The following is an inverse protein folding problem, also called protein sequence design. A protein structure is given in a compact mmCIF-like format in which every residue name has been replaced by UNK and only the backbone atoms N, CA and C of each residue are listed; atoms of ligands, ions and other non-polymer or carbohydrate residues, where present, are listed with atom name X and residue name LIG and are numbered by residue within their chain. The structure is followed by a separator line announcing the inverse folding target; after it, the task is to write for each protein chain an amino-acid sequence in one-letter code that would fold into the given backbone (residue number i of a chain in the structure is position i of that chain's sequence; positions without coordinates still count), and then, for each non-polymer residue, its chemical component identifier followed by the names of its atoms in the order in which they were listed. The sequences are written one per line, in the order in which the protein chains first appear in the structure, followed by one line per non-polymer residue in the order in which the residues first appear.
data_IF_569643641370
#
_entry.id   IF_569643641370
#
_cell.length_a   1.000
_cell.length_b   1.000
_cell.length_c   1.000
_cell.angle_alpha   90.00
_cell.angle_beta   90.00
_cell.angle_gamma   90.00
#
_symmetry.space_group_name_H-M   'P 1'
#
loop_
_entity.id
_entity.type
_entity.pdbx_description
1 polymer ?
#
# COMPACT_ATOMS: atom_id res chain seq x y z
N UNK A 1 -7.13 -2.28 1.95
CA UNK A 1 -7.13 -1.01 2.39
C UNK A 1 -6.07 -0.59 2.06
N UNK A 2 -5.11 -0.71 3.15
CA UNK A 2 -3.76 -0.23 3.94
C UNK A 2 -2.76 -0.44 2.86
N UNK A 3 -2.50 -1.76 1.99
CA UNK A 3 -1.69 -2.08 0.77
C UNK A 3 -1.13 -0.99 0.19
N UNK A 4 -2.51 0.18 -0.04
CA UNK A 4 -2.45 1.05 -1.03
C UNK A 4 -1.61 2.02 -0.67
N UNK A 5 -1.36 2.68 0.86
CA UNK A 5 -0.22 3.40 1.04
C UNK A 5 0.86 3.00 1.47
N UNK A 6 0.91 1.92 2.02
CA UNK A 6 2.39 1.03 1.55
C UNK A 6 3.37 0.59 0.33
N UNK A 7 2.19 0.59 -0.12
CA UNK A 7 2.81 0.46 -2.10
C UNK A 7 3.31 1.71 -2.37
N UNK A 8 3.05 2.95 -2.36
CA UNK A 8 2.92 4.41 -2.48
C UNK A 8 4.04 4.97 -1.81
N UNK A 9 4.53 4.36 -0.29
CA UNK A 9 5.60 4.93 0.58
C UNK A 9 4.74 5.68 1.48
N UNK A 10 2.96 5.74 1.48
CA UNK A 10 2.76 6.78 2.63
C UNK A 10 2.63 6.27 3.80
N UNK A 11 2.97 6.87 4.96
CA UNK A 11 3.14 6.38 6.51
C UNK A 11 2.42 6.77 7.34
N UNK A 12 1.86 8.19 6.77
CA UNK A 12 0.94 8.96 7.43
C UNK A 12 -0.63 8.86 7.37
N UNK A 13 -1.06 7.08 6.82
CA UNK A 13 -2.52 6.44 7.37
C UNK A 13 -2.79 6.70 8.24
N UNK A 14 -3.79 7.93 8.76
CA UNK A 14 -4.67 7.79 9.98
C UNK A 14 -6.05 7.62 10.06
N UNK A 15 -6.86 7.14 10.79
CA UNK A 15 -8.23 7.31 10.67
C UNK A 15 -9.03 8.53 9.57
N UNK A 16 -8.53 9.20 10.00
CA UNK A 16 -9.43 10.16 9.23
C UNK A 16 -9.17 10.59 7.50
N UNK A 17 -8.27 9.80 7.58
CA UNK A 17 -8.10 9.39 5.61
C UNK A 17 -8.60 7.79 5.54
N UNK A 18 -10.15 7.64 5.93
CA UNK A 18 -10.87 6.47 5.71
C UNK A 18 -11.99 7.12 6.51
N UNK A 19 -12.91 7.28 5.14
CA UNK A 19 -14.49 7.39 5.30
C UNK A 19 -15.26 6.90 4.84
N UNK A 20 -16.87 6.51 5.27
CA UNK A 20 -17.68 5.71 4.56
C UNK A 20 -19.41 6.49 3.95
N UNK A 21 -19.83 6.49 2.84
CA UNK A 21 -21.04 7.14 3.07
C UNK A 21 -21.95 6.13 3.39
N UNK A 22 -23.14 6.73 3.97
CA UNK A 22 -24.23 6.05 4.58
C UNK A 22 -25.37 6.00 3.53
N UNK A 23 -25.82 4.71 3.14
CA UNK A 23 -27.20 4.79 2.38
C UNK A 23 -28.52 4.75 2.60
N UNK A 24 -28.52 4.44 4.67
CA UNK A 24 -29.93 4.52 4.79
C UNK A 24 -29.79 3.04 5.67
N UNK A 25 -28.98 2.28 5.36
CA UNK A 25 -28.83 0.81 5.93
C UNK A 25 -27.70 0.00 6.18
N UNK A 26 -26.36 0.42 5.32
CA UNK A 26 -25.08 0.11 5.60
C UNK A 26 -24.30 1.38 5.14
N UNK A 27 -22.84 1.25 5.74
CA UNK A 27 -21.62 1.71 5.70
C UNK A 27 -21.36 1.39 4.37
N UNK A 28 -20.56 1.91 3.46
CA UNK A 28 -20.11 1.96 1.97
C UNK A 28 -18.84 2.75 1.99
N UNK A 29 -17.64 2.08 2.18
CA UNK A 29 -16.22 2.88 2.33
C UNK A 29 -15.87 3.97 1.05
N UNK A 30 -15.47 4.96 0.79
CA UNK A 30 -15.71 5.89 0.01
C UNK A 30 -14.04 5.23 -0.95
N UNK A 31 -14.13 5.90 -2.14
CA UNK A 31 -12.74 5.62 -2.52
C UNK A 31 -11.64 6.62 -1.53
N UNK A 32 -10.39 5.88 -1.92
CA UNK A 32 -9.07 6.07 -0.74
C UNK A 32 -8.77 7.23 -1.68
N UNK A 33 -8.20 7.98 -0.52
CA UNK A 33 -8.01 9.33 -0.63
C UNK A 33 -6.87 9.95 0.23
N UNK A 34 -5.67 11.13 -0.19
CA UNK A 34 -4.40 11.31 1.03
C UNK A 34 -3.54 10.09 0.64
N UNK A 35 -3.57 9.58 -0.62
CA UNK A 35 -2.09 8.45 -0.78
C UNK A 35 -1.55 9.18 -1.47
N UNK A 36 -0.68 10.25 -0.49
CA UNK A 36 0.86 11.02 -1.14
C UNK A 36 1.58 10.08 -0.58
N UNK A 37 2.63 10.20 -1.36
CA UNK A 37 3.99 9.45 -1.12
C UNK A 37 5.28 10.24 0.11
N UNK A 38 5.46 9.94 0.84
CA UNK A 38 5.64 10.51 1.88
C UNK A 38 7.61 10.47 1.72
N UNK A 39 8.26 10.98 1.51
CA UNK A 39 9.69 10.78 1.66
C UNK A 39 10.18 10.30 2.78
N UNK A 40 10.96 9.19 2.66
CA UNK A 40 11.60 8.21 3.30
C UNK A 40 12.94 8.07 3.69
N UNK A 41 13.33 8.36 4.75
CA UNK A 41 14.88 8.09 5.13
C UNK A 41 15.16 6.90 5.88
N UNK A 42 15.84 6.08 4.66
CA UNK A 42 16.28 4.61 5.38
C UNK A 42 15.42 3.39 4.57
N UNK A 43 15.14 2.22 4.88
CA UNK A 43 14.04 1.14 4.48
C UNK A 43 13.18 0.69 5.07
N UNK A 44 13.21 0.69 6.65
CA UNK A 44 12.24 0.62 7.47
C UNK A 44 11.09 1.62 7.92
N UNK A 45 10.04 1.20 7.87
CA UNK A 45 8.65 2.67 7.77
C UNK A 45 7.73 2.05 9.04
N UNK A 46 6.90 2.33 9.50
CA UNK A 46 5.92 2.48 10.38
C UNK A 46 4.52 3.20 9.91
N UNK A 47 3.62 2.56 10.18
CA UNK A 47 1.94 3.35 9.85
C UNK A 47 1.92 4.01 10.79
N UNK A 48 1.02 5.28 10.69
CA UNK A 48 0.42 6.25 11.98
C UNK A 48 -0.70 5.24 12.23
N UNK A 49 -1.11 4.37 12.15
CA UNK A 49 -2.20 3.59 12.45
C UNK A 49 -1.82 2.23 12.31
N UNK A 50 -2.07 1.13 13.81
CA UNK A 50 -2.07 0.26 13.70
C UNK A 50 -2.87 -1.08 12.78
N UNK A 51 -1.97 -1.63 11.62
CA UNK A 51 -2.51 -2.48 10.74
C UNK A 51 -3.10 -3.66 11.19
N UNK A 52 -2.38 -4.27 12.41
CA UNK A 52 -2.87 -5.60 12.89
C UNK A 52 -2.48 -5.68 14.22
N UNK A 53 -3.00 -6.31 15.06
CA UNK A 53 -2.82 -6.02 16.62
C UNK A 53 -1.60 -5.31 17.08
N UNK A 54 -0.72 -4.89 17.41
CA UNK A 54 0.04 -3.97 17.96
C UNK A 54 1.08 -3.73 17.25
N UNK A 55 1.12 -4.34 15.48
CA UNK A 55 1.91 -4.40 14.49
C UNK A 55 1.37 -3.32 13.67
N UNK A 56 2.56 -2.21 13.15
CA UNK A 56 2.16 -0.85 12.40
C UNK A 56 3.48 -0.81 10.99
N UNK A 57 4.38 -1.85 11.16
CA UNK A 57 5.63 -1.57 10.38
C UNK A 57 4.96 -1.63 9.20
N UNK A 58 5.35 -1.21 7.95
CA UNK A 58 4.96 -0.96 6.16
C UNK A 58 5.28 -2.51 5.44
N UNK A 59 4.81 -3.37 6.31
CA UNK A 59 4.89 -4.34 5.52
C UNK A 59 3.48 -5.05 4.79
N UNK A 60 3.34 -5.96 3.45
CA UNK A 60 2.25 -6.41 3.31
C UNK A 60 1.84 -7.64 4.00
N UNK A 61 3.15 -8.64 4.68
CA UNK A 61 2.76 -9.58 5.67
C UNK A 61 1.85 -9.51 6.66
N UNK A 62 1.72 -8.13 6.94
CA UNK A 62 0.95 -7.86 8.10
C UNK A 62 -0.60 -7.39 7.78
N UNK A 63 -1.00 -7.27 6.26
CA UNK A 63 -1.91 -6.97 6.13
C UNK A 63 -2.39 -8.40 5.93
N UNK A 64 -1.59 -9.12 5.25
CA UNK A 64 -2.24 -10.63 5.12
C UNK A 64 -2.39 -11.07 6.31
N UNK A 65 -1.80 -11.03 6.97
CA UNK A 65 -2.13 -11.79 8.62
C UNK A 65 -3.45 -11.05 8.88
N UNK A 66 -3.32 -9.70 8.81
CA UNK A 66 -5.21 -9.27 9.51
C UNK A 66 -6.41 -9.48 8.56
N UNK A 67 -6.43 -10.75 6.90
CA UNK A 67 -7.04 -10.63 6.19
C UNK A 67 -8.45 -11.36 6.50
N UNK A 68 -8.29 -11.52 7.74
CA UNK A 68 -9.38 -12.53 8.33
C UNK A 68 -10.37 -11.26 9.41
N UNK A 69 -9.60 -10.04 9.97
CA UNK A 69 -10.86 -8.78 9.98
C UNK A 69 -11.57 -8.79 9.24
N UNK A 70 -11.25 -8.79 8.15
CA UNK A 70 -11.66 -8.41 6.86
C UNK A 70 -12.56 -9.37 6.01
N UNK A 71 -12.96 -10.74 6.73
CA UNK A 71 -13.47 -11.45 6.06
C UNK A 71 -13.25 -12.35 4.78
N UNK A 72 -11.87 -11.96 4.82
CA UNK A 72 -11.28 -12.32 3.53
C UNK A 72 -10.61 -13.46 3.95
N UNK A 73 -10.52 -14.67 2.99
CA UNK A 73 -9.67 -16.00 3.40
C UNK A 73 -7.83 -15.28 2.50
N UNK A 74 -7.18 -15.86 3.47
CA UNK A 74 -5.74 -15.70 2.81
C UNK A 74 -5.32 -15.23 1.47
N UNK A 75 -5.94 -16.61 0.73
CA UNK A 75 -5.74 -16.65 -0.90
C UNK A 75 -6.05 -15.25 -1.55
N UNK A 76 -7.28 -14.75 -1.31
CA UNK A 76 -8.06 -14.04 -1.71
C UNK A 76 -7.14 -12.46 -1.20
N UNK A 77 -6.99 -12.44 0.03
CA UNK A 77 -5.93 -11.16 0.47
C UNK A 77 -4.44 -11.14 -0.16
N UNK A 78 -4.21 -12.20 -1.04
CA UNK A 78 -2.97 -12.57 -1.51
C UNK A 78 -3.21 -11.95 -2.93
N UNK A 79 -3.89 -12.66 -3.48
CA UNK A 79 -4.40 -12.11 -4.72
C UNK A 79 -4.92 -10.50 -4.79
N UNK A 80 -5.66 -9.72 -4.05
CA UNK A 80 -5.80 -8.52 -4.26
C UNK A 80 -4.08 -7.61 -3.60
N UNK A 81 -3.64 -8.03 -2.73
CA UNK A 81 -2.00 -7.96 -2.85
C UNK A 81 -1.08 -8.02 -3.73
N UNK A 82 -1.10 -8.92 -4.85
CA UNK A 82 -0.92 -9.23 -5.95
C UNK A 82 -1.15 -7.80 -6.78
N UNK A 83 -2.33 -7.96 -7.47
CA UNK A 83 -3.33 -7.37 -8.44
C UNK A 83 -2.43 -5.73 -8.22
N UNK A 84 -2.66 -5.72 -7.14
CA UNK A 84 -2.53 -4.01 -6.52
C UNK A 84 -0.88 -3.70 -7.15
N UNK A 85 -0.02 -4.71 -6.70
CA UNK A 85 1.39 -4.75 -7.03
C UNK A 85 1.52 -4.61 -8.46
N UNK A 86 1.32 -5.56 -9.47
CA UNK A 86 1.06 -5.51 -10.78
C UNK A 86 0.55 -4.14 -11.53
N UNK A 87 -0.33 -3.78 -10.78
CA UNK A 87 -1.26 -2.27 -11.07
C UNK A 87 0.08 -1.84 -11.33
N UNK A 88 0.79 -1.26 -10.00
CA UNK A 88 1.97 0.15 -9.95
C UNK A 88 2.91 -0.28 -10.63
N UNK A 89 3.47 -1.47 -10.84
CA UNK A 89 4.30 -1.86 -12.18
C UNK A 89 3.72 -1.77 -13.31
N UNK A 90 2.84 -2.04 -13.70
CA UNK A 90 2.15 -1.89 -15.20
C UNK A 90 2.10 -0.34 -15.46
N UNK A 91 1.49 0.29 -14.48
CA UNK A 91 1.53 1.77 -14.53
C UNK A 91 2.21 2.56 -14.78
N UNK A 92 3.42 2.09 -14.04
CA UNK A 92 4.80 2.95 -13.58
C UNK A 92 5.53 3.92 -14.33
N UNK A 93 5.73 3.65 -15.96
CA UNK A 93 5.97 4.09 -16.72
C UNK A 93 4.87 5.44 -17.51
N UNK A 94 3.94 4.96 -17.45
CA UNK A 94 3.29 6.04 -18.04
C UNK A 94 2.82 6.93 -17.26
N UNK A 95 2.58 6.38 -15.83
CA UNK A 95 2.29 7.90 -14.83
C UNK A 95 3.39 8.68 -14.86
N UNK A 96 4.88 7.85 -15.01
CA UNK A 96 6.18 8.55 -14.68
C UNK A 96 6.16 9.64 -16.04
N UNK A 97 5.35 9.55 -17.11
CA UNK A 97 5.55 10.18 -18.66
C UNK A 97 4.35 11.55 -18.57
N UNK A 98 3.32 11.24 -17.99
CA UNK A 98 2.29 12.20 -17.36
C UNK A 98 2.76 13.11 -16.68
N UNK A 99 3.28 12.68 -15.69
CA UNK A 99 4.10 13.95 -14.40
C UNK A 99 5.14 14.05 -15.38
N UNK A 100 5.67 14.04 -16.22
CA UNK A 100 6.88 14.78 -17.11
C UNK A 100 8.17 14.66 -16.10
N UNK A 101 8.32 13.62 -15.06
CA UNK A 101 9.43 12.99 -14.53
C UNK A 101 10.47 12.49 -15.16
N UNK A 102 11.75 13.33 -14.30
CA UNK A 102 13.58 12.38 -15.61
C UNK A 102 13.15 11.60 -15.62
N UNK A 103 14.30 11.09 -15.95
CA UNK A 103 14.96 9.75 -15.58
C UNK A 103 15.60 9.18 -14.34
N UNK A 104 16.16 10.37 -14.03
CA UNK A 104 16.59 10.28 -12.57
C UNK A 104 15.87 10.38 -11.34
N UNK A 105 14.71 10.59 -11.68
CA UNK A 105 13.44 11.22 -10.50
C UNK A 105 12.78 9.78 -10.89
N UNK A 106 12.42 9.35 -11.71
CA UNK A 106 11.94 7.71 -11.92
C UNK A 106 13.14 6.70 -11.09
N UNK A 107 14.25 6.76 -10.91
CA UNK A 107 14.90 6.23 -10.77
C UNK A 107 14.99 5.92 -8.66
N UNK A 108 14.54 7.62 -8.42
CA UNK A 108 14.98 7.88 -7.15
C UNK A 108 14.11 7.71 -6.52
N UNK A 109 12.34 8.03 -6.66
CA UNK A 109 11.42 7.54 -6.40
C UNK A 109 10.73 6.04 -6.73
N UNK A 110 11.08 4.88 -7.32
CA UNK A 110 11.22 3.47 -7.87
C UNK A 110 11.92 3.05 -6.58
N UNK A 111 11.52 1.83 -5.99
CA UNK A 111 12.23 1.18 -4.54
C UNK A 111 12.92 2.48 -3.17
N UNK A 112 12.30 3.29 -3.37
CA UNK A 112 12.20 4.25 -2.21
C UNK A 112 10.70 4.10 -1.32
N UNK A 113 9.92 4.69 -2.49
CA UNK A 113 8.81 5.73 -2.33
C UNK A 113 7.59 4.35 -2.51
N UNK A 114 7.61 4.13 -4.16
CA UNK A 114 7.24 3.31 -4.59
C UNK A 114 7.75 1.87 -4.43
N UNK A 115 7.12 0.64 -4.00
CA UNK A 115 7.02 -0.56 -4.20
C UNK A 115 8.72 -0.53 -3.51
N UNK A 116 8.71 -0.11 -2.43
CA UNK A 116 10.01 -0.32 -1.29
C UNK A 116 10.27 -2.02 -0.81
N UNK A 117 11.82 -2.08 -0.92
CA UNK A 117 11.92 -3.96 -0.51
C UNK A 117 11.56 -4.26 0.82
N UNK A 118 11.34 -3.36 1.33
CA UNK A 118 10.40 -3.39 3.21
C UNK A 118 9.31 -4.16 3.16
N UNK A 119 8.45 -3.51 1.69
CA UNK A 119 7.13 -3.31 2.15
C UNK A 119 7.08 -5.80 1.63
N UNK A 120 7.82 -5.52 1.03
CA UNK A 120 7.92 -7.02 1.12
C UNK A 120 8.54 -8.49 1.55
N UNK A 121 9.15 -7.65 2.56
CA UNK A 121 9.65 -8.07 3.55
C UNK A 121 8.35 -9.80 3.94
N UNK A 122 8.71 -11.04 3.86
CA UNK A 122 8.00 -12.04 4.64
C UNK A 122 7.32 -12.78 3.42
N UNK A 123 6.79 -12.07 1.81
CA UNK A 123 6.29 -12.14 1.08
C UNK A 123 6.80 -12.47 -0.26
N UNK A 124 8.30 -12.11 -0.23
CA UNK A 124 8.65 -12.48 -1.41
C UNK A 124 8.65 -13.68 -2.56
N UNK A 125 8.90 -14.86 -1.78
CA UNK A 125 8.21 -16.19 -2.58
C UNK A 125 6.90 -16.27 -2.61
N UNK A 126 5.74 -15.65 -1.85
CA UNK A 126 4.65 -15.50 -2.53
C UNK A 126 4.16 -14.94 -3.32
N UNK A 127 5.00 -13.35 -3.84
CA UNK A 127 4.40 -12.58 -4.50
C UNK A 127 6.07 -12.78 -5.91
N UNK A 128 6.60 -14.07 -6.04
CA UNK A 128 7.52 -14.18 -7.22
C UNK A 128 8.16 -13.11 -7.54
N UNK A 129 8.48 -12.45 -6.44
CA UNK A 129 9.57 -11.14 -6.46
C UNK A 129 10.95 -10.95 -5.39
#
# INVERSE_FOLDING_TARGET
MYQRFLLTGNTDDHARNHAAFWNGKELELTPAYDICPQARTGNEASQAMLIYEQQRLSRLSICLEASREFLLTEAEALDIIRKQVEIVREYWSKVCDEAELTEIDRNFLRGRQFLNPFVFQGLENRLNI
#
